data_IF_775698275984
#
_entry.id   IF_775698275984
#
_cell.length_a   1.000
_cell.length_b   1.000
_cell.length_c   1.000
_cell.angle_alpha   90.00
_cell.angle_beta   90.00
_cell.angle_gamma   90.00
#
_symmetry.space_group_name_H-M   'P 1'
#
loop_
_entity.id
_entity.type
_entity.pdbx_description
1 polymer ?
#
# COMPACT_ATOMS: atom_id res chain seq x y z
N UNK A 1 2.42 -2.68 28.18
CA UNK A 1 2.21 -3.32 27.25
C UNK A 1 3.32 -2.31 27.00
N UNK A 2 4.12 -3.22 25.95
CA UNK A 2 4.66 -2.72 24.53
C UNK A 2 3.76 -1.95 23.33
N UNK A 3 3.96 -0.76 23.39
CA UNK A 3 3.47 -0.18 21.85
C UNK A 3 3.69 -0.48 21.00
N UNK A 4 3.58 -0.13 19.59
CA UNK A 4 4.21 -0.26 18.57
C UNK A 4 4.70 0.62 17.81
N UNK A 5 5.59 0.77 17.22
CA UNK A 5 6.39 2.04 16.73
C UNK A 5 5.14 2.28 15.60
N UNK A 6 5.16 3.55 15.30
CA UNK A 6 4.55 4.19 13.97
C UNK A 6 5.16 3.47 12.76
N UNK A 7 6.31 2.90 12.80
CA UNK A 7 7.01 1.90 11.40
C UNK A 7 6.14 0.70 11.71
N UNK A 8 5.95 0.12 12.74
CA UNK A 8 5.53 -1.31 12.81
C UNK A 8 3.74 -1.42 12.34
N UNK A 9 3.19 -0.52 13.10
CA UNK A 9 1.48 0.03 12.78
C UNK A 9 2.04 0.55 11.08
N UNK A 10 2.33 1.26 10.39
CA UNK A 10 3.01 1.11 9.34
C UNK A 10 2.68 -0.09 8.06
N UNK A 11 3.60 -1.17 8.77
CA UNK A 11 3.78 -2.23 8.32
C UNK A 11 1.86 -3.33 8.26
N UNK A 12 1.55 -3.03 9.22
CA UNK A 12 0.56 -4.03 9.52
C UNK A 12 -0.66 -3.24 8.26
N UNK A 13 -0.89 -2.00 8.25
CA UNK A 13 -1.81 -0.80 7.50
C UNK A 13 -1.57 -1.28 6.65
N UNK A 14 -0.11 -0.86 5.81
CA UNK A 14 0.11 -1.43 4.41
C UNK A 14 0.24 -3.25 3.96
N UNK A 15 0.13 -4.29 4.44
CA UNK A 15 0.14 -4.99 4.75
C UNK A 15 -2.20 -5.73 4.55
N UNK A 16 -2.62 -4.52 4.99
CA UNK A 16 -4.14 -4.42 4.95
C UNK A 16 -4.90 -3.85 3.74
N UNK A 17 -3.75 -3.71 3.22
CA UNK A 17 -4.50 -2.75 1.86
C UNK A 17 -4.35 -0.92 1.92
N UNK A 18 -3.87 -0.43 2.61
CA UNK A 18 -3.40 1.34 2.55
C UNK A 18 -1.90 1.74 2.13
N UNK A 19 -2.32 2.71 1.05
CA UNK A 19 -1.29 3.16 0.03
C UNK A 19 -0.94 4.82 0.46
N UNK A 20 -0.34 5.20 0.05
CA UNK A 20 0.39 6.82 -0.09
C UNK A 20 -0.81 7.74 1.17
N UNK A 21 -1.21 8.45 0.27
CA UNK A 21 -2.14 9.26 1.63
C UNK A 21 -2.28 8.67 2.57
N UNK A 22 -3.97 7.25 2.22
CA UNK A 22 -4.25 6.94 3.00
C UNK A 22 -3.63 5.81 4.15
N UNK A 23 -2.61 5.44 3.74
CA UNK A 23 -1.68 4.56 4.74
C UNK A 23 -1.20 5.75 5.45
N UNK A 24 -0.56 7.64 5.16
CA UNK A 24 -0.43 8.13 6.73
C UNK A 24 -1.40 8.33 7.32
N UNK A 25 -2.72 8.84 6.72
CA UNK A 25 -3.59 8.81 8.19
C UNK A 25 -4.34 8.04 8.66
N UNK A 26 -4.18 6.51 8.18
CA UNK A 26 -4.38 5.17 8.89
C UNK A 26 -3.11 5.14 10.10
N UNK A 27 -1.86 5.35 9.59
CA UNK A 27 -1.56 5.47 11.01
C UNK A 27 -1.56 6.16 11.89
N UNK A 28 -1.74 7.42 11.44
CA UNK A 28 -2.10 8.99 12.49
C UNK A 28 -3.27 8.79 12.98
N UNK A 29 -4.30 7.75 12.47
CA UNK A 29 -5.35 7.55 13.52
C UNK A 29 -5.40 6.34 14.20
N UNK A 30 -4.82 5.51 14.08
CA UNK A 30 -4.10 4.37 14.84
C UNK A 30 -3.11 5.01 16.36
N UNK A 31 -2.72 5.76 15.92
CA UNK A 31 -1.54 6.71 16.98
C UNK A 31 -2.13 7.31 17.99
N UNK A 32 -3.74 8.12 17.44
CA UNK A 32 -4.67 8.81 17.94
C UNK A 32 -5.83 8.31 18.73
N UNK A 33 -5.87 7.27 18.48
CA UNK A 33 -7.09 6.21 18.90
C UNK A 33 -6.18 5.14 20.13
N UNK A 34 -5.11 4.57 20.20
CA UNK A 34 -4.27 3.90 21.03
C UNK A 34 -3.07 4.36 21.67
N UNK A 35 -2.64 5.45 21.07
CA UNK A 35 -0.67 5.42 21.24
C UNK A 35 -0.20 4.07 20.74
N UNK A 36 -1.03 3.24 19.80
CA UNK A 36 0.32 2.61 19.45
C UNK A 36 -0.10 1.07 20.14
N UNK A 37 -0.62 1.04 21.16
CA UNK A 37 -0.99 0.02 21.90
C UNK A 37 -1.82 -1.06 21.56
N UNK A 38 -1.92 -1.95 21.11
CA UNK A 38 -2.17 -3.33 20.11
C UNK A 38 -3.18 -4.23 20.91
N UNK A 39 -2.79 -4.18 22.51
CA UNK A 39 -4.08 -4.51 23.69
C UNK A 39 -5.10 -2.99 24.06
N UNK A 40 -5.00 -2.05 23.50
CA UNK A 40 -5.94 -1.17 24.03
C UNK A 40 -7.13 -1.44 23.88
N UNK A 41 -8.06 -1.10 25.01
CA UNK A 41 -9.37 -1.83 25.18
C UNK A 41 -10.28 -0.69 25.55
N UNK A 42 -11.19 -0.31 25.37
CA UNK A 42 -12.04 0.75 25.76
C UNK A 42 -13.22 0.26 25.96
N UNK A 43 -13.85 -0.51 27.12
CA UNK A 43 -14.82 -1.06 27.62
C UNK A 43 -15.76 -0.39 28.17
N UNK A 44 -16.20 1.53 28.45
CA UNK A 44 -16.75 1.84 28.82
C UNK A 44 -17.92 2.43 28.19
N UNK A 45 -18.77 2.03 28.29
CA UNK A 45 -20.35 2.60 27.75
C UNK A 45 -20.20 3.73 27.10
N UNK A 46 -20.84 4.14 26.09
CA UNK A 46 -21.02 3.20 24.70
C UNK A 46 -19.92 3.25 23.69
N UNK A 47 -19.09 2.50 24.36
CA UNK A 47 -17.90 1.99 23.77
C UNK A 47 -17.72 0.46 24.02
N UNK A 48 -17.04 -0.32 23.40
CA UNK A 48 -16.38 -1.61 23.65
C UNK A 48 -15.68 -1.74 21.96
N UNK A 49 -14.16 -0.85 22.37
CA UNK A 49 -13.40 -0.51 21.35
C UNK A 49 -11.77 -1.38 21.51
N UNK A 50 -11.73 -2.51 20.41
CA UNK A 50 -10.40 -3.03 20.62
C UNK A 50 -9.64 -2.26 19.45
N UNK A 51 -7.89 -2.57 19.92
CA UNK A 51 -6.73 -2.46 19.70
C UNK A 51 -6.70 -1.48 19.08
N UNK A 52 -5.38 -1.60 17.68
CA UNK A 52 -4.77 -0.35 17.22
C UNK A 52 -5.67 0.84 16.76
N UNK A 53 -7.20 0.61 16.39
CA UNK A 53 -7.57 1.22 15.23
C UNK A 53 -9.72 1.46 16.11
N UNK A 54 -8.74 1.13 17.41
CA UNK A 54 -10.06 1.09 18.48
C UNK A 54 -11.56 0.73 17.64
N UNK A 55 -11.75 -0.76 17.34
CA UNK A 55 -12.65 -0.62 16.35
C UNK A 55 -13.86 -1.52 17.69
N UNK A 56 -14.78 -0.60 17.22
CA UNK A 56 -15.51 -0.66 18.57
C UNK A 56 -16.57 -2.03 18.05
N UNK A 57 -16.92 -2.81 18.62
CA UNK A 57 -17.67 -4.32 19.13
C UNK A 57 -19.40 -3.95 19.99
N UNK A 58 -19.70 -2.84 20.35
CA UNK A 58 -20.83 -2.60 21.28
C UNK A 58 -21.73 -3.62 20.51
N UNK A 59 -23.05 -4.07 21.24
CA UNK A 59 -23.66 -4.65 21.14
C UNK A 59 -24.47 -5.50 19.39
N UNK A 60 -24.72 -4.92 18.59
CA UNK A 60 -25.40 -5.66 17.56
C UNK A 60 -24.10 -5.32 16.80
N UNK A 61 -23.05 -4.51 16.65
CA UNK A 61 -21.80 -4.31 15.80
C UNK A 61 -20.85 -5.53 16.13
N UNK A 62 -21.17 -6.13 17.21
CA UNK A 62 -20.06 -7.21 17.58
C UNK A 62 -19.90 -8.67 16.75
N UNK A 63 -21.29 -8.94 16.37
CA UNK A 63 -21.90 -9.76 15.73
C UNK A 63 -21.66 -9.65 14.72
N UNK A 64 -22.11 -8.52 13.67
CA UNK A 64 -21.62 -8.51 12.60
C UNK A 64 -20.73 -8.22 12.26
N UNK A 65 -20.41 -7.43 12.76
CA UNK A 65 -18.48 -7.42 12.31
C UNK A 65 -17.63 -8.53 12.81
N UNK A 66 -18.01 -9.65 13.84
CA UNK A 66 -17.27 -11.08 13.70
C UNK A 66 -17.66 -11.83 12.46
N UNK A 67 -18.97 -11.54 11.56
CA UNK A 67 -19.18 -12.46 10.33
C UNK A 67 -18.27 -11.80 9.58
N UNK A 68 -18.81 -10.23 9.47
CA UNK A 68 -17.91 -9.63 8.29
C UNK A 68 -15.82 -9.85 8.17
N UNK A 69 -15.82 -10.09 8.93
CA UNK A 69 -14.20 -10.30 9.23
C UNK A 69 -13.51 -11.54 9.58
N UNK A 70 -14.31 -12.04 9.61
CA UNK A 70 -14.32 -13.71 9.90
C UNK A 70 -13.62 -13.70 11.31
N UNK A 71 -14.10 -13.29 12.28
CA UNK A 71 -13.91 -13.45 13.45
C UNK A 71 -14.35 -14.51 14.46
N UNK A 72 -13.70 -15.39 15.32
CA UNK A 72 -14.32 -16.48 16.15
C UNK A 72 -14.23 -15.44 17.52
N UNK A 73 -13.78 -14.35 17.88
CA UNK A 73 -14.12 -13.32 18.60
C UNK A 73 -13.48 -11.95 19.08
N UNK A 74 -13.80 -11.47 20.05
CA UNK A 74 -13.61 -9.92 20.09
C UNK A 74 -11.91 -9.68 20.09
N UNK A 75 -11.72 -10.75 20.84
CA UNK A 75 -10.31 -10.43 21.54
C UNK A 75 -8.75 -10.84 20.18
N UNK A 76 -9.57 -11.12 19.16
CA UNK A 76 -8.81 -11.17 17.75
C UNK A 76 -8.14 -10.38 17.79
N UNK A 77 -9.27 -8.92 17.60
CA UNK A 77 -8.84 -7.43 17.31
C UNK A 77 -7.93 -7.26 18.65
N UNK A 78 -7.05 -7.71 19.24
CA UNK A 78 -6.09 -7.30 19.80
C UNK A 78 -4.53 -7.98 18.86
N UNK A 79 -4.87 -8.62 17.50
CA UNK A 79 -3.80 -9.03 16.99
C UNK A 79 -3.96 -8.02 16.39
N UNK A 80 -2.38 -7.31 15.64
CA UNK A 80 -2.14 -6.24 15.30
C UNK A 80 -2.71 -6.21 13.50
N UNK A 81 -2.23 -7.57 12.91
CA UNK A 81 -2.77 -7.63 11.67
C UNK A 81 -4.57 -7.65 11.39
N UNK A 82 -4.61 -8.31 12.32
CA UNK A 82 -6.55 -8.36 12.26
C UNK A 82 -7.26 -7.24 12.58
N UNK A 83 -6.77 -6.40 13.36
CA UNK A 83 -7.11 -5.40 13.66
C UNK A 83 -6.88 -3.96 12.68
N UNK A 84 -5.79 -4.11 11.71
CA UNK A 84 -5.61 -3.16 10.17
C UNK A 84 -6.64 -3.79 9.62
N UNK A 85 -6.78 -5.10 9.30
CA UNK A 85 -7.95 -5.60 8.22
C UNK A 85 -9.48 -5.55 8.26
N UNK A 86 -9.53 -5.02 9.68
CA UNK A 86 -10.53 -5.01 10.37
C UNK A 86 -10.93 -3.18 9.78
N UNK A 87 -9.84 -2.41 10.12
CA UNK A 87 -9.83 -0.89 10.00
C UNK A 87 -9.82 -0.74 8.14
N UNK A 88 -9.43 -1.36 7.83
CA UNK A 88 -9.31 -1.31 6.26
C UNK A 88 -10.63 -1.52 5.25
N UNK A 89 -11.15 -2.26 5.74
CA UNK A 89 -12.96 -2.95 5.28
C UNK A 89 -13.69 -1.83 5.88
N UNK A 90 -13.45 -1.33 7.15
CA UNK A 90 -14.41 -0.24 8.02
C UNK A 90 -13.90 1.43 7.51
N UNK A 91 -12.83 1.77 6.74
CA UNK A 91 -12.90 2.56 5.93
C UNK A 91 -13.27 2.52 4.46
N UNK A 92 -13.51 1.43 4.07
CA UNK A 92 -14.42 1.46 2.60
C UNK A 92 -12.85 1.54 2.04
N UNK A 93 -12.10 0.71 2.53
CA UNK A 93 -10.61 0.27 1.53
C UNK A 93 -10.06 1.84 1.55
N UNK A 94 -9.87 2.83 2.64
CA UNK A 94 -9.03 3.63 2.89
C UNK A 94 -9.88 4.72 2.54
N UNK A 95 -11.17 4.73 1.21
CA UNK A 95 -12.06 5.92 0.98
C UNK A 95 -12.54 7.12 1.91
N UNK A 96 -12.61 6.59 3.54
CA UNK A 96 -12.66 7.03 4.27
C UNK A 96 -12.16 7.21 6.13
N UNK A 97 -12.53 7.54 6.59
CA UNK A 97 -11.45 7.63 7.96
C UNK A 97 -13.02 8.65 9.16
N UNK A 98 -14.39 8.66 8.12
CA UNK A 98 -15.19 9.63 9.33
C UNK A 98 -15.72 8.32 9.87
N UNK A 99 -15.49 6.98 10.23
CA UNK A 99 -15.85 6.05 11.39
C UNK A 99 -14.85 6.34 12.51
N UNK A 100 -13.79 6.85 12.48
CA UNK A 100 -13.14 7.20 13.69
C UNK A 100 -13.19 9.22 13.97
N UNK A 101 -13.81 9.09 15.80
CA UNK A 101 -13.88 10.40 16.11
C UNK A 101 -12.18 11.02 16.16
N UNK A 102 -11.58 10.27 16.28
CA UNK A 102 -10.04 10.86 16.12
C UNK A 102 -9.78 11.69 14.59
N UNK A 103 -10.45 11.38 13.96
CA UNK A 103 -10.41 11.81 12.68
C UNK A 103 -11.21 12.95 12.79
N UNK A 104 -12.26 12.64 12.63
CA UNK A 104 -13.14 13.91 12.75
C UNK A 104 -13.25 15.11 13.43
N UNK A 105 -12.54 15.28 14.45
CA UNK A 105 -12.28 15.90 15.37
C UNK A 105 -10.83 17.06 15.12
N UNK A 106 -9.93 16.38 14.29
CA UNK A 106 -8.99 16.40 13.57
C UNK A 106 -7.76 15.99 14.96
N UNK A 107 -7.88 15.36 15.92
CA UNK A 107 -7.04 14.80 16.85
C UNK A 107 -5.63 13.82 16.15
N UNK A 108 -5.72 13.37 15.15
CA UNK A 108 -5.20 12.71 14.20
C UNK A 108 -3.86 13.68 13.56
N UNK A 109 -4.17 14.77 13.12
CA UNK A 109 -3.51 15.62 12.48
C UNK A 109 -2.13 16.20 13.59
N UNK A 110 -2.84 15.91 14.76
CA UNK A 110 -0.94 15.91 15.66
C UNK A 110 0.04 14.55 15.47
N UNK A 111 -0.27 13.48 14.64
CA UNK A 111 0.64 12.33 14.46
C UNK A 111 0.97 12.16 12.95
N UNK A 112 0.70 13.30 12.50
CA UNK A 112 0.77 12.81 10.89
C UNK A 112 2.47 13.00 10.41
N UNK A 113 3.29 13.43 11.19
CA UNK A 113 4.30 13.79 11.23
C UNK A 113 5.38 12.09 11.45
N UNK A 114 4.86 11.73 12.38
CA UNK A 114 5.35 10.42 13.13
C UNK A 114 4.91 9.41 12.22
N UNK A 115 3.66 9.68 11.63
CA UNK A 115 3.31 8.60 10.23
C UNK A 115 3.92 8.97 9.77
N UNK A 116 5.00 9.85 8.83
CA UNK A 116 5.17 10.33 7.64
C UNK A 116 6.61 9.27 7.88
N UNK A 117 7.17 9.30 9.19
CA UNK A 117 8.40 9.11 9.61
C UNK A 117 8.69 7.64 9.51
N UNK A 118 7.64 7.03 10.53
CA UNK A 118 7.41 5.73 10.61
C UNK A 118 7.35 4.63 9.37
N UNK A 119 6.24 5.31 8.32
CA UNK A 119 6.35 5.14 7.05
C UNK A 119 7.82 4.94 5.86
N UNK A 120 8.30 6.55 6.32
CA UNK A 120 9.44 6.15 5.97
C UNK A 120 10.69 5.27 6.24
N UNK A 121 10.35 5.02 7.64
CA UNK A 121 11.40 3.85 8.49
C UNK A 121 11.20 2.16 7.52
N UNK A 122 9.95 2.04 7.39
CA UNK A 122 8.96 0.81 7.02
C UNK A 122 9.77 0.60 5.78
N UNK A 123 10.24 1.54 4.65
CA UNK A 123 10.08 1.49 3.36
C UNK A 123 11.87 1.41 3.36
N UNK A 124 12.90 1.90 4.13
CA UNK A 124 14.58 2.10 4.49
C UNK A 124 14.48 0.32 4.87
N UNK A 125 13.43 -0.61 5.95
CA UNK A 125 13.85 -1.59 6.34
C UNK A 125 13.19 -2.75 4.63
N UNK A 126 12.35 -2.56 4.07
CA UNK A 126 12.20 -3.12 3.36
C UNK A 126 13.29 -3.01 1.98
N UNK A 127 14.32 -2.29 1.95
CA UNK A 127 15.24 -1.80 0.73
C UNK A 127 16.53 -2.44 1.63
N UNK A 128 16.38 -3.10 2.77
CA UNK A 128 17.82 -3.51 3.40
C UNK A 128 17.52 -5.05 3.38
N UNK A 129 18.81 -5.67 2.29
CA UNK A 129 18.86 -6.67 1.77
C UNK A 129 18.74 -8.05 3.42
N UNK A 130 17.94 -9.05 3.14
CA UNK A 130 18.37 -9.64 4.07
C UNK A 130 19.55 -10.23 4.94
N UNK A 131 19.69 -10.03 6.16
CA UNK A 131 21.37 -10.29 6.68
C UNK A 131 21.30 -12.05 6.51
N UNK A 132 22.61 -11.65 5.32
CA UNK A 132 23.32 -13.32 5.21
C UNK A 132 23.90 -13.19 6.09
N UNK A 133 23.65 -14.24 7.27
CA UNK A 133 24.95 -14.57 8.55
C UNK A 133 26.12 -15.55 7.77
N UNK A 134 26.97 -14.78 7.32
CA UNK A 134 28.44 -15.16 6.13
C UNK A 134 29.63 -14.54 6.93
N UNK A 135 30.00 -14.98 7.49
CA UNK A 135 31.53 -14.73 8.33
C UNK A 135 32.03 -14.57 7.32
N UNK A 136 32.72 -13.25 7.15
CA UNK A 136 34.30 -13.24 6.30
C UNK A 136 33.95 -11.25 5.95
N UNK A 137 35.48 -11.25 6.67
CA UNK A 137 35.78 -9.39 7.05
C UNK A 137 36.24 -9.15 5.11
N UNK A 138 36.13 -7.95 5.35
CA UNK A 138 36.68 -6.90 4.47
C UNK A 138 35.77 -5.91 3.76
N UNK A 139 36.56 -4.59 4.28
CA UNK A 139 35.75 -3.40 3.95
C UNK A 139 35.70 -2.84 2.51
N UNK A 140 34.80 -2.90 2.01
CA UNK A 140 34.09 -1.94 1.21
C UNK A 140 32.73 -1.86 0.90
N UNK A 141 31.91 -0.66 1.03
CA UNK A 141 31.12 -0.62 1.26
C UNK A 141 30.00 -0.91 -0.10
N UNK A 142 29.80 -2.01 -0.45
CA UNK A 142 29.19 -2.29 -1.68
C UNK A 142 27.82 -2.55 -1.88
N UNK A 143 26.80 -2.07 -2.21
CA UNK A 143 25.76 -2.39 -2.39
C UNK A 143 25.31 -3.74 -3.35
N UNK A 144 24.90 -4.74 -2.66
CA UNK A 144 24.83 -6.32 -3.28
C UNK A 144 24.04 -5.76 -4.15
N UNK A 145 22.78 -5.59 -5.12
CA UNK A 145 21.94 -5.72 -5.76
C UNK A 145 21.97 -7.22 -6.12
N UNK A 146 20.38 -7.98 -5.72
CA UNK A 146 19.88 -9.02 -6.76
C UNK A 146 19.51 -9.09 -7.84
N UNK A 147 20.19 -9.38 -8.59
CA UNK A 147 18.98 -9.32 -10.14
C UNK A 147 17.85 -9.72 -10.48
N UNK A 148 17.84 -11.21 -9.89
CA UNK A 148 15.97 -11.88 -9.77
C UNK A 148 15.10 -11.21 -9.42
N UNK A 149 15.80 -10.37 -8.16
CA UNK A 149 14.43 -9.89 -6.94
C UNK A 149 14.09 -8.24 -8.05
N UNK A 150 15.45 -8.05 -8.86
CA UNK A 150 14.89 -6.63 -10.02
C UNK A 150 13.90 -7.15 -11.14
N UNK A 151 14.62 -8.40 -11.81
CA UNK A 151 13.51 -8.74 -12.78
C UNK A 151 11.86 -9.23 -12.31
N UNK A 152 11.99 -9.43 -10.94
CA UNK A 152 11.01 -9.83 -10.43
C UNK A 152 9.82 -8.36 -10.49
N UNK A 153 10.90 -7.52 -9.97
CA UNK A 153 9.69 -6.31 -9.52
C UNK A 153 9.27 -5.82 -11.00
N UNK A 154 10.44 -5.54 -11.97
CA UNK A 154 10.27 -5.38 -13.47
C UNK A 154 8.83 -6.47 -14.08
N UNK A 155 8.50 -7.46 -13.82
CA UNK A 155 7.62 -8.54 -14.28
C UNK A 155 6.22 -7.93 -13.73
N UNK A 156 5.87 -7.39 -11.95
CA UNK A 156 4.82 -6.90 -11.71
C UNK A 156 4.48 -5.70 -12.01
N UNK A 157 5.70 -5.03 -12.58
CA UNK A 157 5.75 -3.49 -12.69
C UNK A 157 4.49 -3.45 -14.18
N UNK A 158 5.17 -4.29 -15.13
CA UNK A 158 4.79 -4.53 -16.75
C UNK A 158 2.95 -5.28 -16.11
N UNK A 159 2.81 -6.20 -15.34
CA UNK A 159 1.30 -7.02 -15.67
C UNK A 159 0.64 -5.48 -14.63
N UNK A 160 1.35 -4.72 -13.84
CA UNK A 160 0.62 -3.51 -13.33
C UNK A 160 0.33 -2.46 -14.52
N UNK A 161 0.82 -2.00 -15.88
CA UNK A 161 1.15 -1.19 -17.04
C UNK A 161 0.12 -2.20 -17.77
N UNK A 162 -0.03 -3.42 -17.96
CA UNK A 162 -1.28 -4.34 -18.47
C UNK A 162 -2.29 -3.71 -18.30
N UNK A 163 -2.77 -4.28 -17.04
CA UNK A 163 -4.16 -4.07 -16.11
C UNK A 163 -4.66 -2.95 -16.45
N UNK A 164 -3.92 -1.54 -16.53
CA UNK A 164 -4.42 -0.28 -16.46
C UNK A 164 -4.45 -0.16 -17.90
N UNK A 165 -3.93 -0.53 -19.00
CA UNK A 165 -3.88 -0.85 -20.03
C UNK A 165 -5.54 -1.14 -20.44
N UNK A 166 -5.88 -1.82 -20.09
CA UNK A 166 -6.92 -2.91 -20.32
C UNK A 166 -7.75 -1.86 -20.09
N UNK A 167 -7.94 -1.59 -18.47
CA UNK A 167 -8.98 -0.01 -17.90
C UNK A 167 -9.19 0.57 -18.52
N UNK A 168 -8.16 0.86 -18.56
CA UNK A 168 -8.28 2.18 -19.95
C UNK A 168 -9.07 2.49 -21.51
N UNK A 169 -8.63 0.99 -22.07
CA UNK A 169 -8.98 0.90 -23.04
C UNK A 169 -10.41 0.22 -23.17
N UNK A 170 -10.97 -0.50 -22.19
CA UNK A 170 -11.86 -1.83 -22.18
C UNK A 170 -13.22 -0.85 -21.14
N UNK A 171 -13.15 -0.54 -20.14
CA UNK A 171 -13.96 -0.18 -18.78
C UNK A 171 -14.35 1.25 -18.60
N UNK A 172 -13.51 1.90 -18.86
CA UNK A 172 -13.16 3.06 -18.87
C UNK A 172 -14.21 4.06 -20.51
N UNK A 173 -14.16 3.08 -21.77
CA UNK A 173 -14.52 3.61 -22.62
C UNK A 173 -15.91 3.35 -22.40
N UNK A 174 -16.69 2.18 -21.51
CA UNK A 174 -18.14 2.49 -21.39
C UNK A 174 -18.40 3.93 -21.05
N UNK A 175 -18.17 4.52 -19.97
CA UNK A 175 -18.38 5.57 -19.61
C UNK A 175 -18.58 6.64 -20.88
N UNK A 176 -17.76 7.01 -21.57
CA UNK A 176 -18.02 7.84 -22.48
C UNK A 176 -18.62 7.39 -23.63
N UNK A 177 -19.10 6.14 -23.77
CA UNK A 177 -20.02 5.65 -24.66
C UNK A 177 -21.50 5.61 -24.94
N UNK A 178 -22.06 6.53 -23.80
CA UNK A 178 -23.65 6.48 -22.85
C UNK A 178 -24.04 7.66 -24.14
N UNK A 179 -25.13 7.09 -24.44
CA UNK A 179 -25.72 7.97 -25.35
C UNK A 179 -26.08 9.59 -25.01
N UNK A 180 -26.46 10.22 -25.73
CA UNK A 180 -26.41 11.91 -25.48
C UNK A 180 -28.33 11.66 -24.57
N UNK A 181 -28.79 11.05 -25.31
CA UNK A 181 -30.13 10.24 -24.81
C UNK A 181 -30.26 9.60 -23.21
N UNK A 182 -29.26 9.04 -23.01
CA UNK A 182 -29.34 8.24 -21.76
C UNK A 182 -30.18 8.85 -20.56
N UNK A 183 -29.51 9.91 -20.37
CA UNK A 183 -29.83 10.99 -19.33
C UNK A 183 -31.56 11.66 -19.92
N UNK A 184 -32.16 11.70 -20.92
CA UNK A 184 -33.19 12.00 -21.37
C UNK A 184 -32.77 13.64 -21.45
N UNK A 185 -34.21 14.52 -21.45
CA UNK A 185 -34.19 15.93 -21.81
C UNK A 185 -33.28 16.39 -20.48
N UNK A 186 -33.30 16.43 -19.37
CA UNK A 186 -33.09 16.75 -18.30
C UNK A 186 -31.26 17.16 -18.56
N UNK A 187 -30.37 15.86 -18.94
CA UNK A 187 -29.26 15.69 -19.22
C UNK A 187 -28.52 16.26 -20.01
N UNK A 188 -29.42 16.62 -21.10
CA UNK A 188 -29.24 17.37 -22.34
C UNK A 188 -29.05 19.16 -21.77
N UNK A 189 -30.24 19.37 -21.09
CA UNK A 189 -30.02 20.93 -20.31
C UNK A 189 -29.73 21.25 -19.44
N UNK A 190 -28.92 20.54 -18.67
CA UNK A 190 -28.28 20.40 -17.28
C UNK A 190 -26.07 20.52 -17.91
N UNK A 191 -26.23 20.01 -19.30
CA UNK A 191 -24.84 19.90 -19.85
C UNK A 191 -24.09 18.18 -18.64
N UNK A 192 -25.29 17.42 -18.07
CA UNK A 192 -24.39 16.72 -17.35
C UNK A 192 -24.03 15.65 -18.07
N UNK A 193 -24.67 15.05 -19.67
CA UNK A 193 -23.99 14.27 -20.37
C UNK A 193 -22.32 14.61 -21.03
N UNK A 194 -22.23 15.61 -21.61
CA UNK A 194 -21.08 16.81 -21.65
C UNK A 194 -19.83 16.73 -20.60
N UNK A 195 -20.80 16.98 -19.28
CA UNK A 195 -19.58 16.99 -18.24
C UNK A 195 -19.13 15.47 -17.50
N UNK A 196 -19.73 14.77 -18.10
CA UNK A 196 -19.48 13.04 -17.50
C UNK A 196 -18.11 12.63 -18.77
N UNK A 197 -18.74 12.84 -19.82
CA UNK A 197 -17.63 12.80 -21.15
C UNK A 197 -16.50 13.10 -21.02
N UNK A 198 -16.42 14.41 -20.53
CA UNK A 198 -14.96 15.15 -20.17
C UNK A 198 -14.10 14.32 -18.89
N UNK A 199 -15.38 14.46 -17.99
CA UNK A 199 -14.41 13.56 -16.98
C UNK A 199 -13.95 11.94 -17.30
N UNK A 200 -14.72 11.31 -18.04
CA UNK A 200 -14.62 10.07 -18.30
C UNK A 200 -13.18 10.26 -19.02
N UNK A 201 -13.51 10.68 -20.20
CA UNK A 201 -12.05 11.10 -21.16
C UNK A 201 -10.46 11.74 -20.10
N UNK A 202 -10.79 12.75 -19.51
CA UNK A 202 -9.60 13.07 -17.99
C UNK A 202 -9.37 11.78 -17.47
N UNK A 203 -10.48 10.88 -16.67
CA UNK A 203 -9.92 9.34 -15.97
C UNK A 203 -8.87 8.81 -16.93
N UNK A 204 -9.51 8.51 -17.99
CA UNK A 204 -8.95 7.81 -19.17
C UNK A 204 -7.79 7.98 -19.68
N UNK A 205 -7.31 9.29 -19.78
CA UNK A 205 -5.76 10.14 -19.94
C UNK A 205 -4.87 9.56 -18.38
N UNK A 206 -5.65 10.03 -17.66
CA UNK A 206 -4.43 9.79 -16.33
C UNK A 206 -4.24 8.27 -15.97
N UNK A 207 -5.49 7.22 -16.15
CA UNK A 207 -5.24 5.84 -15.85
C UNK A 207 -3.96 5.56 -17.17
N UNK A 208 -4.21 5.78 -18.01
CA UNK A 208 -3.45 5.51 -19.00
C UNK A 208 -1.69 6.03 -18.73
N UNK A 209 -1.71 7.09 -18.29
CA UNK A 209 -0.25 7.99 -17.55
C UNK A 209 0.36 6.98 -16.90
N UNK A 210 -0.45 6.52 -16.00
CA UNK A 210 -0.04 6.10 -14.77
C UNK A 210 0.72 4.38 -15.03
N UNK A 211 -0.23 3.83 -16.39
CA UNK A 211 0.46 2.80 -17.14
C UNK A 211 1.71 3.02 -17.87
N UNK A 212 1.93 4.00 -18.47
CA UNK A 212 2.64 4.61 -19.55
C UNK A 212 4.22 4.45 -18.42
N UNK A 213 4.13 5.13 -17.53
CA UNK A 213 4.99 5.38 -16.56
C UNK A 213 5.65 4.16 -15.64
N UNK A 214 4.39 2.95 -15.66
CA UNK A 214 4.56 1.84 -14.95
C UNK A 214 5.21 1.02 -15.79
N UNK A 215 5.26 0.71 -17.44
CA UNK A 215 5.77 0.18 -17.88
C UNK A 215 7.62 0.70 -18.13
N UNK A 216 7.40 2.05 -17.84
CA UNK A 216 9.02 2.94 -18.14
C UNK A 216 9.79 2.48 -17.19
N UNK A 217 9.18 2.25 -15.36
CA UNK A 217 9.95 1.74 -14.61
C UNK A 217 10.30 0.19 -14.73
N UNK A 218 9.43 -0.35 -15.49
CA UNK A 218 9.66 -1.94 -15.72
C UNK A 218 10.98 -1.97 -16.28
N UNK A 219 10.98 -1.20 -17.56
CA UNK A 219 11.76 -1.00 -18.64
C UNK A 219 13.26 -0.65 -17.85
N UNK A 220 13.20 0.20 -17.31
CA UNK A 220 14.50 1.10 -16.62
C UNK A 220 14.80 -0.14 -15.43
N UNK A 221 14.36 -0.93 -14.63
CA UNK A 221 14.77 -1.62 -13.53
C UNK A 221 14.68 -3.26 -14.56
N UNK A 222 14.47 -3.72 -15.68
CA UNK A 222 15.08 -4.31 -16.35
C UNK A 222 16.40 -4.60 -17.18
N UNK A 223 16.28 -3.11 -17.59
CA UNK A 223 17.72 -2.73 -17.93
C UNK A 223 18.59 -2.80 -16.85
N UNK A 224 18.86 -2.21 -15.73
CA UNK A 224 19.53 -2.15 -14.69
C UNK A 224 19.95 -3.84 -13.90
N UNK A 225 19.06 -4.80 -14.11
CA UNK A 225 19.38 -6.11 -13.90
C UNK A 225 20.02 -6.61 -14.70
N UNK A 226 19.89 -6.31 -15.98
CA UNK A 226 20.76 -7.22 -17.36
C UNK A 226 22.08 -6.62 -16.80
N UNK A 227 22.38 -5.44 -16.69
CA UNK A 227 23.54 -4.79 -16.47
C UNK A 227 24.69 -5.51 -15.59
N UNK A 228 23.66 -5.35 -14.48
CA UNK A 228 24.13 -6.21 -13.06
C UNK A 228 24.66 -7.97 -13.10
N UNK A 229 23.74 -8.59 -13.79
CA UNK A 229 24.01 -9.59 -14.46
C UNK A 229 25.89 -9.88 -15.37
N UNK A 230 25.70 -8.73 -16.23
CA UNK A 230 26.83 -8.45 -17.27
C UNK A 230 27.97 -8.58 -16.22
N UNK A 231 27.66 -7.74 -15.65
CA UNK A 231 29.42 -7.31 -14.36
C UNK A 231 29.58 -8.22 -13.60
N UNK A 232 28.61 -8.55 -13.41
CA UNK A 232 29.05 -10.13 -12.32
C UNK A 232 29.71 -11.56 -13.09
N UNK A 233 28.63 -11.25 -14.47
CA UNK A 233 29.71 -12.15 -15.55
C UNK A 233 31.26 -12.02 -15.82
N UNK A 234 31.52 -10.92 -16.38
CA UNK A 234 32.86 -10.11 -16.88
C UNK A 234 33.24 -10.73 -15.52
N UNK A 235 33.53 -9.59 -14.03
CA UNK A 235 34.32 -10.29 -13.11
C UNK A 235 34.32 -11.20 -12.50
N UNK A 236 33.54 -12.56 -13.39
CA UNK A 236 33.95 -13.95 -12.90
C UNK A 236 34.43 -14.64 -14.11
N UNK A 237 34.40 -14.16 -14.99
CA UNK A 237 35.44 -14.23 -16.15
C UNK A 237 37.13 -14.07 -15.79
N UNK A 238 37.14 -12.70 -15.47
CA UNK A 238 38.20 -12.10 -14.98
C UNK A 238 39.15 -12.88 -14.09
N UNK A 239 38.42 -13.22 -12.98
CA UNK A 239 39.15 -14.01 -11.85
C UNK A 239 39.05 -15.50 -12.10
N UNK A 240 38.67 -16.19 -13.01
CA UNK A 240 38.73 -17.57 -13.75
C UNK A 240 40.32 -17.17 -14.61
N UNK A 241 40.05 -16.32 -15.03
CA UNK A 241 41.45 -15.83 -16.14
C UNK A 241 42.44 -15.73 -15.14
N UNK A 242 42.59 -15.20 -13.62
CA UNK A 242 43.76 -14.83 -13.07
C UNK A 242 43.82 -16.09 -12.66
N UNK A 243 43.15 -16.91 -12.39
CA UNK A 243 43.47 -18.47 -11.70
C UNK A 243 43.83 -19.22 -12.60
N UNK A 244 43.61 -18.87 -14.27
CA UNK A 244 44.51 -20.06 -15.09
C UNK A 244 46.19 -19.38 -15.45
N UNK A 245 46.44 -18.07 -15.01
CA UNK A 245 46.90 -17.58 -15.82
C UNK A 245 48.41 -17.55 -14.67
N UNK A 246 48.24 -18.72 -13.36
CA UNK A 246 49.22 -18.96 -12.38
C UNK A 246 49.96 -20.63 -12.41
N UNK A 247 49.58 -20.78 -14.08
CA UNK A 247 50.57 -22.33 -14.17
C UNK A 247 51.46 -21.82 -15.54
#
# INVERSE_FOLDING_TARGET
VATLSPAQIAEYAHDAGFRGQDLTVAVAVALAESGGDPKAHNAVPPDDSYGLWQINMLGSLGPARRREFDLDSNRELFDPKENAQAAWEISGKGDSFGPWSTYTNGAYKKYLDDARRGIKRMKKKDEKPPATSGTGGGGGGGFMVDPDALSGYARTARHIADDLGALSSQQLRGVRDLADDSFGKIGKETGFAEALDHFGAALQRQVKGVGTKADSLAGSVSRTARHYNEQEQDIAQDLLGLLRGNE
#
